data_IF_349752762619
#
_entry.id   IF_349752762619
#
_cell.length_a   1.000
_cell.length_b   1.000
_cell.length_c   1.000
_cell.angle_alpha   90.00
_cell.angle_beta   90.00
_cell.angle_gamma   90.00
#
_symmetry.space_group_name_H-M   'P 1'
#
loop_
_entity.id
_entity.type
_entity.pdbx_description
1 polymer ?
#
# COMPACT_ATOMS: atom_id res chain seq x y z
N UNK A 1 11.08 -1.36 17.72
CA UNK A 1 9.78 -2.13 17.50
C UNK A 1 10.18 -3.12 16.09
N UNK A 2 9.68 -4.52 15.85
CA UNK A 2 10.28 -4.91 14.78
C UNK A 2 8.94 -5.02 13.92
N UNK A 3 9.78 -4.34 13.16
CA UNK A 3 8.75 -4.30 11.58
C UNK A 3 9.08 -5.62 10.82
N UNK A 4 7.60 -5.95 10.13
CA UNK A 4 7.75 -7.33 9.45
C UNK A 4 7.00 -6.63 7.63
N UNK A 5 7.46 -6.99 6.67
CA UNK A 5 6.94 -7.18 5.13
C UNK A 5 5.82 -7.89 4.68
N UNK A 6 4.43 -7.39 5.13
CA UNK A 6 3.40 -7.84 4.44
C UNK A 6 3.00 -7.71 3.17
N UNK A 7 3.87 -6.80 2.23
CA UNK A 7 3.52 -7.32 0.97
C UNK A 7 4.66 -6.17 -0.07
N UNK A 8 4.64 -6.31 -1.33
CA UNK A 8 5.52 -5.41 -1.90
C UNK A 8 4.83 -4.39 -2.70
N UNK A 9 4.85 -2.92 -3.05
CA UNK A 9 4.49 -2.69 -4.48
C UNK A 9 4.96 -2.60 -5.43
N UNK A 10 4.00 -3.35 -6.91
CA UNK A 10 4.17 -3.27 -8.03
C UNK A 10 4.54 -2.54 -8.84
N UNK A 11 3.43 -1.58 -8.85
CA UNK A 11 3.48 -0.08 -9.57
C UNK A 11 2.12 0.44 -8.70
N UNK A 12 1.77 1.60 -9.34
CA UNK A 12 0.69 2.61 -9.11
C UNK A 12 -0.22 2.08 -9.84
N UNK A 13 -1.42 2.25 -9.61
CA UNK A 13 -2.73 1.92 -10.40
C UNK A 13 -3.67 3.22 -10.14
N UNK A 14 -4.60 2.90 -11.38
CA UNK A 14 -5.72 4.00 -11.46
C UNK A 14 -5.46 5.45 -11.25
N UNK A 15 -6.28 6.71 -11.67
CA UNK A 15 -6.19 8.15 -11.18
C UNK A 15 -6.26 8.72 -10.07
N UNK A 16 -7.15 7.50 -8.95
CA UNK A 16 -6.81 8.04 -6.68
C UNK A 16 -6.28 8.06 -6.55
N UNK A 17 -4.53 7.63 -6.97
CA UNK A 17 -3.58 7.22 -6.15
C UNK A 17 -3.53 5.84 -5.76
N UNK A 18 -4.07 5.05 -5.79
CA UNK A 18 -4.13 3.74 -5.60
C UNK A 18 -2.59 2.99 -5.95
N UNK A 19 -2.58 2.24 -4.99
CA UNK A 19 -1.21 0.85 -5.12
C UNK A 19 -1.63 -0.58 -5.49
N UNK A 20 -0.45 -0.80 -6.24
CA UNK A 20 -0.75 -2.24 -6.55
C UNK A 20 0.42 -3.10 -5.53
N UNK A 21 -0.52 -3.67 -4.54
CA UNK A 21 0.27 -4.52 -3.80
C UNK A 21 0.43 -5.91 -3.61
N UNK A 22 1.83 -6.73 -4.18
CA UNK A 22 2.23 -8.36 -3.94
C UNK A 22 1.77 -8.39 -2.21
N UNK A 23 0.84 -9.49 -2.43
CA UNK A 23 0.65 -9.92 -1.20
C UNK A 23 1.60 -10.61 -0.77
N UNK A 24 2.29 -10.79 0.85
CA UNK A 24 3.22 -11.71 1.27
C UNK A 24 3.08 -11.94 2.53
N UNK A 25 1.71 -12.03 3.10
CA UNK A 25 0.99 -12.38 4.51
C UNK A 25 -0.33 -13.04 4.06
N UNK A 26 -0.48 -14.29 4.99
CA UNK A 26 -1.58 -14.89 5.10
C UNK A 26 -2.43 -14.35 5.97
N UNK A 27 -2.37 -13.54 6.86
CA UNK A 27 -3.19 -12.25 7.23
C UNK A 27 -3.66 -11.15 6.74
N UNK A 28 -3.94 -11.54 5.41
CA UNK A 28 -4.43 -9.70 4.63
C UNK A 28 -5.47 -8.78 5.46
N UNK A 29 -6.61 -9.66 5.66
CA UNK A 29 -7.75 -8.87 5.99
C UNK A 29 -7.34 -8.01 7.74
N UNK A 30 -6.79 -9.17 8.24
CA UNK A 30 -6.31 -8.39 9.81
C UNK A 30 -4.91 -6.69 9.18
N UNK A 31 -4.17 -7.23 8.22
CA UNK A 31 -3.04 -6.75 8.49
C UNK A 31 -3.40 -5.20 7.81
N UNK A 32 -3.92 -5.68 6.10
CA UNK A 32 -4.55 -4.44 5.33
C UNK A 32 -5.79 -4.25 6.01
N UNK A 33 -6.48 -3.85 6.82
CA UNK A 33 -7.65 -3.58 7.23
C UNK A 33 -7.70 -2.08 7.04
N UNK A 34 -8.66 -1.14 6.90
CA UNK A 34 -8.69 0.37 6.40
C UNK A 34 -8.36 0.23 7.84
N UNK A 35 -8.13 1.89 8.22
CA UNK A 35 -7.51 2.25 9.34
C UNK A 35 -6.46 1.92 9.85
N UNK A 36 -5.59 1.04 9.27
CA UNK A 36 -4.33 0.63 9.80
C UNK A 36 -3.27 1.41 9.48
N UNK A 37 -2.18 1.56 10.20
CA UNK A 37 -1.04 2.33 9.81
C UNK A 37 -0.03 1.41 9.06
N UNK A 38 0.36 1.61 8.19
CA UNK A 38 1.51 0.64 7.09
C UNK A 38 2.89 1.97 7.22
N UNK A 39 3.78 1.25 6.91
CA UNK A 39 5.23 1.88 6.98
C UNK A 39 5.14 1.11 5.40
N UNK A 40 5.67 2.27 4.67
CA UNK A 40 6.43 2.10 3.50
C UNK A 40 7.76 2.67 3.14
N UNK A 41 8.65 1.52 2.59
CA UNK A 41 10.10 1.88 2.12
C UNK A 41 10.71 2.99 0.89
N UNK A 42 10.43 3.97 0.74
CA UNK A 42 10.92 4.68 -0.41
C UNK A 42 12.56 5.05 -0.63
N UNK A 43 13.39 3.92 -1.33
CA UNK A 43 14.30 4.08 -1.58
C UNK A 43 15.40 4.67 -0.19
N UNK A 44 15.05 3.93 0.96
CA UNK A 44 15.19 3.70 2.15
C UNK A 44 15.12 4.83 3.56
N UNK A 45 14.18 5.34 3.10
CA UNK A 45 13.07 6.31 3.77
C UNK A 45 11.74 5.78 4.13
N UNK A 46 11.38 5.22 5.79
CA UNK A 46 10.12 5.28 5.58
C UNK A 46 9.11 6.04 6.04
N UNK A 47 7.71 6.11 5.30
CA UNK A 47 6.87 6.76 5.16
C UNK A 47 5.49 6.18 5.93
N UNK A 48 5.33 6.56 6.76
CA UNK A 48 3.95 6.08 7.76
C UNK A 48 2.73 6.86 6.67
N UNK A 49 1.66 6.19 6.32
CA UNK A 49 0.49 5.88 5.51
C UNK A 49 -0.33 5.11 6.76
N UNK A 50 -1.85 5.51 6.75
CA UNK A 50 -2.93 4.91 7.19
C UNK A 50 -3.59 4.56 5.61
N UNK A 51 -4.54 3.68 6.09
CA UNK A 51 -5.02 2.28 4.70
C UNK A 51 -6.53 3.14 4.65
N UNK A 52 -7.27 3.90 3.68
CA UNK A 52 -8.09 4.36 3.39
C UNK A 52 -9.25 3.27 2.74
N UNK A 53 -9.01 2.73 1.92
CA UNK A 53 -9.19 1.74 1.55
C UNK A 53 -8.52 0.54 0.34
N UNK A 54 -8.70 -0.65 0.32
CA UNK A 54 -8.54 -1.92 -0.29
C UNK A 54 -9.32 -2.77 -1.07
N UNK A 55 -8.95 -3.16 -2.08
CA UNK A 55 -9.69 -4.06 -2.86
C UNK A 55 -8.84 -4.90 -3.36
N UNK A 56 -9.42 -6.39 -3.28
CA UNK A 56 -8.71 -7.59 -4.25
C UNK A 56 -8.66 -7.26 -6.00
N UNK A 57 -7.88 -7.17 -6.65
CA UNK A 57 -7.74 -7.76 -8.20
C UNK A 57 -6.65 -8.18 -8.33
N UNK A 58 -7.08 -9.69 -9.55
CA UNK A 58 -5.90 -9.98 -9.88
C UNK A 58 -5.42 -10.89 -9.08
N UNK A 59 -5.45 -11.44 -7.78
CA UNK A 59 -4.41 -11.74 -7.03
C UNK A 59 -3.27 -11.36 -6.31
N UNK A 60 -3.60 -9.34 -6.58
CA UNK A 60 -3.15 -8.79 -5.89
C UNK A 60 -4.07 -7.76 -5.40
N UNK A 61 -3.06 -6.50 -4.20
CA UNK A 61 -4.29 -5.52 -3.33
C UNK A 61 -4.22 -4.20 -4.32
N UNK A 62 -5.19 -3.96 -4.58
CA UNK A 62 -5.27 -2.10 -4.78
C UNK A 62 -5.63 -1.51 -3.22
N UNK A 63 -4.47 -0.50 -2.83
CA UNK A 63 -4.50 -0.47 -1.77
C UNK A 63 -4.39 1.14 -1.77
N UNK A 64 -5.58 1.88 -0.87
CA UNK A 64 -5.41 3.28 -1.30
C UNK A 64 -4.95 3.99 0.25
N UNK A 65 -3.97 4.77 0.02
CA UNK A 65 -2.99 5.72 1.28
C UNK A 65 -3.81 6.93 1.53
N UNK A 66 -3.98 7.16 2.71
CA UNK A 66 -4.33 9.27 3.05
C UNK A 66 -3.23 9.85 2.79
N UNK A 67 -3.85 10.64 2.16
CA UNK A 67 -3.00 11.68 1.65
C UNK A 67 -2.13 11.30 0.09
N UNK A 68 -2.45 10.45 -0.50
CA UNK A 68 -2.48 9.88 -1.70
C UNK A 68 -3.49 10.01 -3.03
N UNK A 69 -4.21 11.03 -3.46
CA UNK A 69 -4.93 10.98 -3.92
C UNK A 69 -4.95 11.19 -5.74
N UNK A 70 -3.31 10.85 -6.08
CA UNK A 70 -3.59 11.17 -7.34
C UNK A 70 -2.28 10.34 -8.02
N UNK A 71 -2.09 9.69 -9.04
CA UNK A 71 -1.10 8.81 -9.93
C UNK A 71 0.05 9.87 -9.76
N UNK A 72 0.43 10.70 -10.06
CA UNK A 72 1.61 11.83 -9.61
C UNK A 72 1.94 11.64 -8.24
N UNK A 73 1.28 11.31 -7.44
CA UNK A 73 1.79 11.80 -6.09
C UNK A 73 2.44 10.17 -5.93
N UNK A 74 1.82 9.38 -6.29
CA UNK A 74 2.29 7.91 -6.31
C UNK A 74 3.19 7.41 -6.99
N UNK A 75 3.61 8.48 -8.46
CA UNK A 75 4.43 7.83 -9.51
C UNK A 75 5.45 7.16 -8.52
N UNK A 76 6.32 7.38 -7.69
CA UNK A 76 7.61 7.33 -7.38
C UNK A 76 7.29 5.71 -6.06
N UNK A 77 6.42 5.42 -6.03
CA UNK A 77 6.24 4.20 -5.15
C UNK A 77 6.42 2.76 -5.99
N UNK A 78 7.77 2.49 -6.14
CA UNK A 78 7.99 1.36 -6.83
C UNK A 78 9.13 0.66 -6.07
#
# INVERSE_FOLDING_TARGET
MKKITIGTVQKPFGLKGELKIRIQTDFVEERFSVGNQVYINLNGVEVQRKIESVRKHQGSLLVKLDGLDSLTEVEHYH
#
